data_IF_604573221998
#
_entry.id   IF_604573221998
#
_cell.length_a   1.000
_cell.length_b   1.000
_cell.length_c   1.000
_cell.angle_alpha   90.00
_cell.angle_beta   90.00
_cell.angle_gamma   90.00
#
_symmetry.space_group_name_H-M   'P 1'
#
loop_
_entity.id
_entity.type
_entity.pdbx_description
1 polymer ?
#
# COMPACT_ATOMS: atom_id res chain seq x y z
N UNK A 1 -7.71 -0.42 38.83
CA UNK A 1 -7.71 -1.53 37.92
C UNK A 1 -5.72 -1.45 37.53
N UNK A 2 -4.97 -2.67 37.12
CA UNK A 2 -3.45 -2.36 36.93
C UNK A 2 -3.46 -1.84 35.90
N UNK A 3 -1.73 -1.07 35.54
CA UNK A 3 -2.38 -0.50 34.06
C UNK A 3 -2.20 -1.39 32.56
N UNK A 4 -2.01 -2.51 33.08
CA UNK A 4 -2.25 -3.76 31.74
C UNK A 4 -3.71 -3.78 32.05
N UNK A 5 -4.01 -3.78 32.67
CA UNK A 5 -5.76 -3.98 32.76
C UNK A 5 -6.92 -3.11 31.70
N UNK A 6 -6.28 -1.24 32.31
CA UNK A 6 -6.37 -0.55 31.44
C UNK A 6 -6.25 -1.05 29.90
N UNK A 7 -4.97 -1.01 29.46
CA UNK A 7 -4.42 -1.66 28.42
C UNK A 7 -5.05 -2.74 27.19
N UNK A 8 -5.44 -3.98 27.77
CA UNK A 8 -6.57 -4.38 27.46
C UNK A 8 -7.73 -4.07 27.13
N UNK A 9 -8.39 -3.38 28.44
CA UNK A 9 -9.57 -2.77 27.94
C UNK A 9 -9.21 -2.11 27.07
N UNK A 10 -8.44 -1.07 26.94
CA UNK A 10 -8.09 0.07 25.51
C UNK A 10 -8.31 -0.28 24.37
N UNK A 11 -7.48 -2.04 24.20
CA UNK A 11 -7.35 -2.43 23.05
C UNK A 11 -9.08 -3.74 22.55
N UNK A 12 -9.53 -4.28 23.66
CA UNK A 12 -10.99 -4.68 23.41
C UNK A 12 -11.83 -3.46 23.48
N UNK A 13 -11.89 -2.71 23.67
CA UNK A 13 -12.99 -1.53 23.13
C UNK A 13 -12.91 -0.68 21.96
N UNK A 14 -11.59 -0.91 21.15
CA UNK A 14 -11.12 -0.58 20.25
C UNK A 14 -11.79 -1.39 19.24
N UNK A 15 -10.72 -2.56 19.24
CA UNK A 15 -11.57 -4.00 18.49
C UNK A 15 -12.88 -4.15 18.44
N UNK A 16 -14.16 -3.73 20.14
CA UNK A 16 -15.08 -3.58 19.58
C UNK A 16 -16.15 -2.66 18.58
N UNK A 17 -15.61 -1.49 19.13
CA UNK A 17 -15.71 -0.66 18.11
C UNK A 17 -15.66 -0.68 16.61
N UNK A 18 -14.51 -1.48 15.98
CA UNK A 18 -14.53 -1.33 14.96
C UNK A 18 -15.36 -2.77 14.39
N UNK A 19 -15.55 -3.50 15.28
CA UNK A 19 -16.86 -4.46 14.42
C UNK A 19 -18.37 -4.00 14.89
N UNK A 20 -18.58 -2.91 15.44
CA UNK A 20 -19.66 -1.62 15.52
C UNK A 20 -19.63 -1.04 14.09
N UNK A 21 -18.45 -1.41 13.45
CA UNK A 21 -18.40 -0.34 12.27
C UNK A 21 -18.30 0.81 12.52
N UNK A 22 -17.60 1.35 13.47
CA UNK A 22 -17.57 2.95 13.59
C UNK A 22 -15.73 2.64 12.83
N UNK A 23 -15.33 4.29 12.06
CA UNK A 23 -14.46 4.84 11.45
C UNK A 23 -13.67 4.44 12.27
N UNK A 24 -12.04 4.27 11.74
CA UNK A 24 -10.96 3.56 12.28
C UNK A 24 -10.56 4.60 13.56
N UNK A 25 -10.73 5.96 12.79
CA UNK A 25 -9.68 7.19 13.32
C UNK A 25 -10.72 6.87 14.95
N UNK A 26 -12.34 7.52 14.45
CA UNK A 26 -12.80 7.46 16.03
C UNK A 26 -12.60 6.20 17.00
N UNK A 27 -12.64 5.11 16.50
CA UNK A 27 -12.28 3.68 17.26
C UNK A 27 -11.19 3.37 17.97
N UNK A 28 -9.83 4.32 17.62
CA UNK A 28 -9.15 4.88 17.84
C UNK A 28 -8.81 5.66 18.81
N UNK A 29 -9.56 7.02 19.15
CA UNK A 29 -9.55 8.03 19.36
C UNK A 29 -10.03 7.65 20.61
N UNK A 30 -11.29 7.40 20.80
CA UNK A 30 -12.18 7.08 21.90
C UNK A 30 -11.01 6.06 23.33
N UNK A 31 -10.74 5.08 22.81
CA UNK A 31 -10.40 4.45 23.97
C UNK A 31 -8.92 5.25 23.95
N UNK A 32 -8.21 5.69 23.46
CA UNK A 32 -7.09 6.28 23.94
C UNK A 32 -7.43 7.02 24.70
N UNK A 33 -8.72 8.22 24.60
CA UNK A 33 -8.76 9.31 25.05
C UNK A 33 -9.42 8.87 26.62
N UNK A 34 -9.89 7.62 26.65
CA UNK A 34 -10.54 7.10 27.77
C UNK A 34 -9.53 6.44 28.61
N UNK A 35 -8.63 5.98 28.29
CA UNK A 35 -7.59 4.74 28.57
C UNK A 35 -6.38 6.47 29.21
N UNK A 36 -6.34 7.28 28.47
CA UNK A 36 -5.12 8.20 28.86
C UNK A 36 -5.53 9.35 29.85
N UNK A 37 -7.33 9.69 30.14
CA UNK A 37 -7.94 10.50 31.06
C UNK A 37 -7.94 9.29 32.22
N UNK A 38 -8.32 7.85 32.34
CA UNK A 38 -8.10 7.35 33.14
C UNK A 38 -7.26 7.17 34.16
N UNK A 39 -5.76 7.14 33.65
CA UNK A 39 -4.44 7.17 34.46
C UNK A 39 -4.00 8.53 34.38
N UNK A 40 -4.15 9.90 33.74
CA UNK A 40 -3.21 10.85 34.10
C UNK A 40 -4.20 11.92 34.05
N UNK A 41 -5.60 11.94 34.51
CA UNK A 41 -6.97 12.52 34.46
C UNK A 41 -7.19 13.34 33.29
N UNK A 42 -8.34 14.29 33.22
CA UNK A 42 -8.92 14.84 31.96
C UNK A 42 -8.19 16.08 31.86
N UNK A 43 -7.74 17.19 32.87
CA UNK A 43 -7.18 18.29 32.62
C UNK A 43 -5.70 17.48 32.01
N UNK A 44 -4.59 16.88 32.13
CA UNK A 44 -4.07 16.18 31.31
C UNK A 44 -4.04 15.64 30.00
N UNK A 45 -4.96 15.18 29.86
CA UNK A 45 -5.70 14.68 28.34
C UNK A 45 -5.94 16.35 27.55
N UNK A 46 -6.78 17.45 28.14
CA UNK A 46 -7.07 18.23 27.31
C UNK A 46 -5.67 18.96 26.66
N UNK A 47 -4.78 19.08 27.55
CA UNK A 47 -3.35 19.10 27.72
C UNK A 47 -2.73 18.47 26.63
N UNK A 48 -2.76 17.50 26.54
CA UNK A 48 -2.20 16.51 25.19
C UNK A 48 -2.71 16.68 24.22
N UNK A 49 -3.65 16.45 24.08
CA UNK A 49 -4.75 16.58 22.83
C UNK A 49 -4.28 17.89 22.17
N UNK A 50 -4.31 19.24 23.06
CA UNK A 50 -3.93 20.84 22.30
C UNK A 50 -2.48 20.65 21.84
N UNK A 51 -1.39 19.79 22.59
CA UNK A 51 0.22 19.48 22.00
C UNK A 51 -0.22 18.62 21.05
N UNK A 52 -0.70 17.82 20.89
CA UNK A 52 -0.59 16.38 19.97
C UNK A 52 -1.41 16.94 18.40
N UNK A 53 -2.09 17.67 18.72
CA UNK A 53 -2.94 18.04 17.32
C UNK A 53 -1.96 19.05 16.95
N UNK A 54 -1.55 20.01 17.09
CA UNK A 54 -0.19 20.98 16.70
C UNK A 54 0.54 20.38 16.19
N UNK A 55 1.72 19.70 17.49
CA UNK A 55 2.89 18.98 16.71
C UNK A 55 2.42 17.68 15.23
N UNK A 56 1.83 17.64 15.34
CA UNK A 56 1.31 16.45 14.24
C UNK A 56 1.03 16.98 13.22
N UNK A 57 0.11 17.84 13.19
CA UNK A 57 -0.27 19.27 12.09
C UNK A 57 1.00 19.35 11.58
N UNK A 58 1.77 19.96 12.24
CA UNK A 58 3.03 21.21 11.73
C UNK A 58 3.67 20.51 10.97
N UNK A 59 3.98 18.57 11.21
CA UNK A 59 4.82 17.89 10.43
C UNK A 59 5.27 18.13 8.76
N UNK A 60 6.55 19.12 8.42
CA UNK A 60 6.37 19.40 7.30
C UNK A 60 6.69 18.01 6.56
N UNK A 61 7.00 17.06 6.56
CA UNK A 61 6.76 15.43 5.82
C UNK A 61 5.68 14.81 5.66
N UNK A 62 4.59 15.41 6.31
CA UNK A 62 3.38 14.85 6.43
C UNK A 62 2.53 15.42 4.81
N UNK A 63 3.10 16.14 4.43
CA UNK A 63 2.66 17.11 3.57
C UNK A 63 2.83 16.32 2.02
N UNK A 64 3.58 15.57 2.34
CA UNK A 64 3.92 14.32 1.46
C UNK A 64 2.43 13.20 0.58
N UNK A 65 1.85 13.33 1.92
CA UNK A 65 0.91 12.28 1.77
C UNK A 65 -0.28 13.25 0.33
N UNK A 66 -0.66 14.55 1.19
CA UNK A 66 -1.56 15.21 0.39
C UNK A 66 -1.18 14.97 -1.06
N UNK A 67 0.14 15.65 -1.27
CA UNK A 67 0.18 15.90 -2.53
C UNK A 67 0.40 14.26 -3.60
N UNK A 68 1.20 13.72 -3.03
CA UNK A 68 1.17 12.28 -3.75
C UNK A 68 -0.74 11.50 -3.94
N UNK A 69 -1.45 12.13 -2.71
CA UNK A 69 -3.21 11.62 -3.03
C UNK A 69 -3.55 12.56 -4.06
N UNK A 70 -3.24 13.86 -4.49
CA UNK A 70 -3.54 14.48 -5.44
C UNK A 70 -3.04 14.23 -6.65
N UNK A 71 -1.81 13.73 -6.99
CA UNK A 71 -1.36 13.37 -8.58
C UNK A 71 -1.88 12.43 -8.43
N UNK A 72 -2.34 11.06 -7.56
CA UNK A 72 -2.89 9.92 -7.91
C UNK A 72 -4.51 10.17 -8.48
N UNK A 73 -4.99 11.08 -8.07
CA UNK A 73 -6.60 11.52 -8.56
C UNK A 73 -6.35 12.60 -9.41
N UNK A 74 -5.52 13.09 -9.94
CA UNK A 74 -5.11 13.96 -11.06
C UNK A 74 -5.02 12.56 -12.26
N UNK A 75 -4.39 11.75 -11.65
CA UNK A 75 -4.29 10.61 -12.87
C UNK A 75 -5.13 9.45 -13.45
N UNK A 76 -6.29 9.63 -12.32
CA UNK A 76 -7.37 8.85 -12.33
C UNK A 76 -8.34 9.50 -13.60
N UNK A 77 -8.60 11.24 -13.21
CA UNK A 77 -9.30 12.09 -13.73
C UNK A 77 -8.74 12.07 -15.18
N UNK A 78 -7.93 12.07 -15.49
CA UNK A 78 -7.11 12.21 -16.79
C UNK A 78 -6.93 11.52 -17.85
N UNK A 79 -7.37 10.25 -17.08
CA UNK A 79 -7.40 9.17 -18.17
C UNK A 79 -6.63 8.14 -18.18
N UNK A 80 -5.23 8.51 -17.11
CA UNK A 80 -4.26 7.63 -17.76
C UNK A 80 -4.14 6.14 -17.41
N UNK A 81 -4.96 5.76 -16.86
CA UNK A 81 -4.99 4.57 -16.32
C UNK A 81 -5.18 3.62 -18.36
N UNK A 82 -6.59 4.24 -18.82
CA UNK A 82 -6.53 3.71 -20.35
C UNK A 82 -5.50 3.64 -21.06
N UNK A 83 -4.45 4.90 -21.35
CA UNK A 83 -3.18 4.82 -21.57
C UNK A 83 -2.39 4.26 -21.46
N UNK A 84 -2.03 3.74 -20.38
CA UNK A 84 -1.51 2.81 -19.75
C UNK A 84 -1.75 1.38 -20.44
N UNK A 85 -3.08 1.09 -19.92
CA UNK A 85 -3.59 -0.47 -20.40
C UNK A 85 -3.20 -0.38 -22.26
N UNK A 86 -3.69 0.65 -22.71
CA UNK A 86 -3.44 0.52 -24.07
C UNK A 86 -1.86 0.32 -24.58
N UNK A 87 -1.08 0.89 -23.63
CA UNK A 87 0.51 0.97 -24.74
C UNK A 87 0.62 -0.76 -23.76
N UNK A 88 0.70 -1.30 -22.46
CA UNK A 88 1.01 -2.36 -22.11
C UNK A 88 0.53 -3.17 -23.24
N UNK A 89 -0.94 -3.38 -23.88
CA UNK A 89 -1.79 -4.08 -24.31
C UNK A 89 -1.00 -4.12 -25.92
N UNK A 90 -0.34 -3.09 -26.41
CA UNK A 90 0.40 -3.16 -28.02
C UNK A 90 1.03 -3.77 -27.83
N UNK A 91 2.42 -3.36 -26.37
CA UNK A 91 3.56 -4.66 -26.03
C UNK A 91 3.37 -5.72 -26.14
N UNK A 92 2.55 -5.86 -25.17
CA UNK A 92 2.59 -7.67 -24.61
C UNK A 92 1.10 -8.44 -24.87
N UNK A 93 0.34 -7.56 -25.16
CA UNK A 93 -1.27 -8.52 -25.42
C UNK A 93 -1.00 -9.31 -26.61
N UNK A 94 -0.02 -9.58 -27.55
CA UNK A 94 -0.20 -10.75 -28.39
C UNK A 94 0.88 -12.11 -27.65
N UNK A 95 0.92 -11.96 -26.58
CA UNK A 95 1.51 -13.12 -25.64
C UNK A 95 0.65 -13.61 -25.46
N UNK A 96 0.44 -15.33 -24.78
CA UNK A 96 -0.68 -16.08 -24.13
C UNK A 96 -0.66 -15.48 -22.84
N UNK A 97 -1.89 -15.04 -22.54
CA UNK A 97 -2.53 -13.74 -21.24
C UNK A 97 -2.14 -12.93 -21.62
N UNK A 98 -1.76 -11.93 -22.57
CA UNK A 98 -0.71 -11.09 -22.63
C UNK A 98 -2.19 -9.84 -22.50
N UNK A 99 -3.59 -10.06 -22.37
CA UNK A 99 -4.19 -8.77 -21.44
C UNK A 99 -4.08 -8.83 -20.02
N UNK A 100 -4.08 -10.18 -19.29
CA UNK A 100 -3.71 -9.87 -18.00
C UNK A 100 -2.16 -9.72 -17.35
N UNK A 101 -1.14 -10.04 -18.44
CA UNK A 101 -0.07 -9.58 -18.49
C UNK A 101 -0.20 -7.73 -18.24
N UNK A 102 -0.75 -7.60 -19.81
CA UNK A 102 -0.44 -5.64 -19.63
C UNK A 102 -1.53 -5.47 -18.80
N UNK A 103 -2.52 -5.93 -17.71
CA UNK A 103 -2.97 -5.86 -16.76
C UNK A 103 -2.46 -4.97 -15.31
N UNK A 104 -1.37 -6.22 -15.11
CA UNK A 104 -0.01 -6.30 -14.01
C UNK A 104 0.48 -4.77 -14.33
N UNK A 105 1.47 -5.09 -15.60
CA UNK A 105 1.89 -3.69 -16.19
C UNK A 105 0.96 -2.23 -15.92
N UNK A 106 0.14 -2.21 -16.45
CA UNK A 106 -0.82 -1.15 -15.95
C UNK A 106 -1.07 -0.95 -14.60
N UNK A 107 -1.51 -2.08 -13.84
CA UNK A 107 -1.34 -1.90 -12.48
C UNK A 107 -0.05 -1.15 -12.05
N UNK A 108 1.01 -1.94 -12.08
CA UNK A 108 2.08 -1.35 -11.86
C UNK A 108 2.39 -0.32 -11.81
N UNK A 109 2.24 0.20 -12.90
CA UNK A 109 2.60 1.42 -13.54
C UNK A 109 2.13 2.90 -13.06
N UNK A 110 0.56 2.23 -12.67
CA UNK A 110 -0.43 3.33 -12.54
C UNK A 110 -0.29 3.31 -10.97
N UNK A 111 -0.50 1.83 -10.59
CA UNK A 111 -0.27 2.39 -8.56
C UNK A 111 0.89 3.14 -8.46
N UNK A 112 1.97 3.32 -8.96
CA UNK A 112 3.53 4.03 -8.62
C UNK A 112 3.00 5.38 -8.54
N UNK A 113 1.73 5.69 -9.81
CA UNK A 113 1.37 6.73 -9.57
C UNK A 113 0.13 7.41 -8.09
N UNK A 114 -0.48 6.29 -8.38
CA UNK A 114 -1.66 6.47 -7.95
C UNK A 114 -1.57 6.87 -5.93
N UNK A 115 -0.57 5.38 -5.68
CA UNK A 115 -0.06 4.90 -4.40
C UNK A 115 -0.87 4.39 -3.54
N UNK A 116 -2.27 4.00 -3.91
CA UNK A 116 -3.44 3.01 -3.09
C UNK A 116 -3.44 2.04 -3.97
N UNK A 117 -3.78 0.61 -3.47
CA UNK A 117 -4.00 -0.14 -3.74
C UNK A 117 -5.69 -0.54 -4.18
N UNK A 118 -6.42 0.09 -3.69
CA UNK A 118 -7.55 0.14 -3.89
C UNK A 118 -8.14 0.96 -5.19
N UNK A 119 -7.14 2.29 -5.77
CA UNK A 119 -7.48 2.80 -6.17
C UNK A 119 -7.36 2.27 -7.56
N UNK A 120 -6.01 1.58 -7.94
CA UNK A 120 -5.68 1.09 -8.32
C UNK A 120 -6.41 -0.28 -8.97
N UNK A 121 -6.73 -1.01 -8.26
CA UNK A 121 -7.85 -2.10 -8.75
C UNK A 121 -8.69 -1.60 -9.15
N UNK A 122 -9.77 -0.34 -8.64
CA UNK A 122 -11.07 -0.34 -9.12
C UNK A 122 -10.95 0.44 -10.41
N UNK A 123 -9.67 1.17 -10.57
CA UNK A 123 -9.63 2.13 -11.63
C UNK A 123 -9.35 1.02 -13.27
N UNK A 124 -8.62 0.51 -12.73
CA UNK A 124 -7.58 -0.42 -13.45
C UNK A 124 -8.36 -1.77 -14.11
N UNK A 125 -9.36 -1.88 -13.24
CA UNK A 125 -10.77 -3.13 -13.34
C UNK A 125 -11.73 -2.22 -14.54
N UNK A 126 -11.89 -1.38 -14.24
CA UNK A 126 -13.03 -0.76 -14.99
C UNK A 126 -12.70 -0.57 -16.47
N UNK A 127 -11.07 -0.39 -16.72
CA UNK A 127 -10.49 -0.47 -18.22
C UNK A 127 -10.45 -1.77 -18.94
N UNK A 128 -9.48 -2.48 -17.70
CA UNK A 128 -9.31 -4.05 -18.35
C UNK A 128 -10.34 -5.05 -18.43
N UNK A 129 -10.91 -4.79 -17.57
CA UNK A 129 -12.30 -6.09 -16.63
C UNK A 129 -12.84 -6.46 -18.88
N UNK A 130 -13.84 -5.30 -19.12
CA UNK A 130 -14.31 -5.04 -20.52
C UNK A 130 -13.59 -5.89 -21.53
N UNK A 131 -12.37 -5.06 -21.47
CA UNK A 131 -11.47 -5.81 -23.15
C UNK A 131 -11.25 -7.08 -22.81
N UNK A 132 -10.92 -7.47 -21.59
CA UNK A 132 -10.46 -8.91 -21.42
C UNK A 132 -11.68 -9.82 -21.62
N UNK A 133 -13.00 -9.46 -21.07
CA UNK A 133 -14.09 -10.33 -21.29
C UNK A 133 -14.31 -10.62 -22.84
N UNK A 134 -14.26 -9.37 -23.36
CA UNK A 134 -14.39 -8.82 -24.88
C UNK A 134 -13.88 -10.14 -26.07
N UNK A 135 -12.40 -10.23 -25.36
CA UNK A 135 -11.28 -11.17 -25.93
C UNK A 135 -11.48 -12.76 -25.54
N UNK A 136 -12.43 -12.98 -24.64
CA UNK A 136 -12.96 -14.92 -24.12
C UNK A 136 -11.92 -14.85 -22.88
N UNK A 137 -11.69 -14.18 -22.21
CA UNK A 137 -10.95 -14.07 -21.24
C UNK A 137 -11.71 -14.97 -19.94
N UNK A 138 -11.53 -16.13 -18.89
CA UNK A 138 -12.45 -16.26 -17.78
C UNK A 138 -12.55 -15.24 -16.86
N UNK A 139 -13.66 -15.46 -16.17
CA UNK A 139 -14.16 -14.02 -15.10
C UNK A 139 -13.07 -14.42 -13.89
N UNK A 140 -12.74 -15.87 -13.89
CA UNK A 140 -11.98 -16.11 -12.92
C UNK A 140 -10.22 -15.45 -12.78
N UNK A 141 -10.17 -15.47 -13.94
CA UNK A 141 -8.66 -14.65 -14.56
C UNK A 141 -8.71 -13.71 -14.42
N UNK A 142 -9.50 -12.99 -15.04
CA UNK A 142 -10.01 -11.48 -15.15
C UNK A 142 -9.56 -10.70 -13.72
N UNK A 143 -10.61 -11.38 -13.10
CA UNK A 143 -11.25 -10.70 -11.62
C UNK A 143 -9.93 -11.16 -10.57
N UNK A 144 -8.98 -12.16 -10.76
CA UNK A 144 -8.19 -12.40 -9.83
C UNK A 144 -6.94 -11.78 -10.49
N UNK A 145 -6.71 -11.75 -11.79
CA UNK A 145 -5.34 -10.73 -11.52
C UNK A 145 -5.66 -9.39 -11.81
N UNK A 146 -6.85 -8.60 -11.82
CA UNK A 146 -7.36 -6.88 -11.68
C UNK A 146 -6.93 -7.00 -9.67
N UNK A 147 -7.86 -7.58 -9.35
CA UNK A 147 -7.58 -7.65 -7.38
C UNK A 147 -5.93 -7.94 -7.30
N UNK A 148 -5.10 -8.62 -7.62
CA UNK A 148 -3.94 -8.82 -7.27
C UNK A 148 -2.71 -7.92 -7.37
N UNK A 149 -3.05 -7.64 -8.86
CA UNK A 149 -2.52 -6.15 -10.11
C UNK A 149 -2.46 -4.91 -8.69
N UNK A 150 -3.58 -4.74 -8.84
CA UNK A 150 -3.95 -3.47 -7.56
C UNK A 150 -3.35 -3.51 -6.23
N UNK A 151 -2.86 -4.75 -5.60
CA UNK A 151 -1.65 -4.56 -4.58
C UNK A 151 -0.41 -4.22 -5.16
N UNK A 152 -0.37 -3.93 -6.15
CA UNK A 152 1.00 -3.62 -6.59
C UNK A 152 1.30 -1.85 -5.81
N UNK A 153 0.33 -1.29 -6.46
CA UNK A 153 -0.09 0.07 -5.66
C UNK A 153 0.75 0.83 -4.45
N UNK A 154 0.62 -0.28 -3.45
CA UNK A 154 1.29 -0.22 -1.99
C UNK A 154 2.48 -0.08 -1.99
N UNK A 155 3.16 -1.13 -2.75
CA UNK A 155 4.38 -1.67 -2.78
C UNK A 155 5.32 -0.85 -3.64
N UNK A 156 4.95 -0.39 -4.83
CA UNK A 156 6.07 0.46 -5.81
C UNK A 156 6.06 1.85 -5.85
N UNK A 157 6.86 2.33 -5.16
CA UNK A 157 6.77 3.81 -4.89
C UNK A 157 6.49 4.98 -6.39
N UNK A 158 5.76 6.09 -5.65
CA UNK A 158 5.51 6.31 -4.28
C UNK A 158 4.13 5.95 -4.04
N UNK A 159 4.41 5.62 -2.82
CA UNK A 159 3.08 4.74 -2.10
C UNK A 159 3.23 5.50 -0.85
N UNK A 160 1.65 5.54 -0.57
CA UNK A 160 1.52 6.38 0.77
C UNK A 160 1.46 5.74 2.23
N UNK A 161 1.41 4.09 2.03
CA UNK A 161 1.63 3.12 3.30
C UNK A 161 3.37 3.27 3.72
N UNK A 162 4.03 2.93 2.37
CA UNK A 162 5.54 3.28 2.76
C UNK A 162 6.12 4.69 3.63
N UNK A 163 5.40 5.80 3.12
CA UNK A 163 5.39 7.38 3.62
C UNK A 163 5.30 6.99 5.51
N UNK A 164 3.83 6.44 5.71
CA UNK A 164 3.35 6.89 6.66
C UNK A 164 3.82 5.88 7.69
N UNK A 165 4.51 4.47 7.49
CA UNK A 165 5.58 3.42 7.87
C UNK A 165 6.87 4.37 8.30
N UNK A 166 7.53 4.91 7.08
CA UNK A 166 8.24 5.89 7.24
C UNK A 166 8.44 6.81 8.47
N UNK A 167 7.62 7.54 8.09
CA UNK A 167 7.34 8.46 9.84
C UNK A 167 6.57 8.11 10.79
N UNK A 168 6.13 6.94 10.97
CA UNK A 168 5.92 6.13 12.30
C UNK A 168 7.31 5.25 13.06
N UNK A 169 8.04 4.90 12.16
CA UNK A 169 8.97 4.10 12.50
C UNK A 169 10.63 5.09 12.20
N UNK A 170 10.52 6.52 11.98
CA UNK A 170 11.26 7.76 11.80
C UNK A 170 12.45 6.99 10.66
N UNK A 171 11.91 6.48 9.62
CA UNK A 171 13.01 6.04 9.04
C UNK A 171 12.82 7.11 7.49
N UNK A 172 13.80 6.83 7.03
CA UNK A 172 13.98 7.57 5.54
C UNK A 172 13.19 7.03 4.50
N UNK A 173 12.27 8.01 3.66
CA UNK A 173 11.61 8.24 3.40
C UNK A 173 11.98 7.59 1.39
N UNK A 174 13.29 8.02 0.92
CA UNK A 174 13.94 7.64 0.10
C UNK A 174 14.31 6.04 -0.12
N UNK A 175 14.69 5.64 1.00
CA UNK A 175 15.78 4.54 1.63
C UNK A 175 14.80 3.17 1.40
N UNK A 176 13.37 3.56 1.53
CA UNK A 176 12.16 2.83 2.14
C UNK A 176 11.64 2.43 0.65
N UNK A 177 11.56 3.64 0.00
CA UNK A 177 11.35 3.69 -1.66
C UNK A 177 12.32 2.73 -2.40
N UNK A 178 13.71 2.99 -2.07
CA UNK A 178 14.25 2.45 -3.31
C UNK A 178 14.48 0.22 -2.69
N UNK A 179 14.29 0.48 -1.08
CA UNK A 179 14.03 -1.54 -0.68
C UNK A 179 12.67 -1.80 -1.06
N UNK A 180 12.14 -1.13 -1.38
CA UNK A 180 10.77 -1.67 -2.38
C UNK A 180 10.83 -1.77 -4.06
N UNK A 181 11.74 -1.28 -4.60
CA UNK A 181 11.59 -1.65 -5.88
C UNK A 181 12.03 -3.14 -6.32
N UNK A 182 12.92 -3.76 -5.63
CA UNK A 182 13.19 -5.41 -6.05
C UNK A 182 12.39 -6.18 -5.76
N UNK A 183 11.47 -5.85 -3.80
CA UNK A 183 10.51 -6.77 -4.35
C UNK A 183 9.12 -6.79 -4.82
N UNK A 184 9.11 -5.29 -5.69
CA UNK A 184 7.79 -5.19 -6.64
C UNK A 184 8.01 -5.90 -7.59
N UNK A 185 9.44 -5.88 -8.09
CA UNK A 185 10.08 -6.39 -9.28
C UNK A 185 9.64 -7.99 -9.24
N UNK A 186 9.75 -8.57 -8.32
CA UNK A 186 9.31 -10.19 -7.79
C UNK A 186 7.90 -10.67 -8.11
N UNK A 187 7.29 -9.98 -7.59
CA UNK A 187 6.41 -9.79 -7.75
C UNK A 187 5.11 -9.64 -9.21
N UNK A 188 5.74 -8.77 -9.55
CA UNK A 188 5.29 -8.33 -11.36
C UNK A 188 5.85 -9.74 -11.89
N UNK A 189 6.88 -10.36 -11.71
CA UNK A 189 7.55 -11.66 -12.45
C UNK A 189 6.88 -12.24 -11.80
N UNK A 190 6.31 -13.25 -10.68
CA UNK A 190 5.77 -13.87 -9.66
C UNK A 190 4.37 -13.79 -10.66
N UNK A 191 3.85 -12.80 -10.53
CA UNK A 191 2.75 -12.15 -11.33
C UNK A 191 2.21 -13.14 -12.97
N UNK A 192 3.08 -12.52 -13.70
CA UNK A 192 3.06 -12.71 -14.84
C UNK A 192 3.23 -14.21 -14.91
N UNK A 193 3.96 -14.79 -14.39
CA UNK A 193 4.68 -16.17 -14.24
C UNK A 193 3.03 -16.95 -13.57
N UNK A 194 2.19 -16.97 -13.00
CA UNK A 194 1.12 -17.50 -12.79
C UNK A 194 0.11 -17.01 -13.48
N UNK A 195 -0.31 -15.92 -14.23
CA UNK A 195 -0.82 -15.90 -15.58
C UNK A 195 -0.54 -17.02 -17.01
N UNK A 196 0.74 -17.11 -17.18
CA UNK A 196 1.29 -17.92 -17.92
C UNK A 196 0.82 -19.26 -17.92
N UNK A 197 0.95 -19.60 -16.65
CA UNK A 197 0.94 -21.06 -16.23
C UNK A 197 -0.70 -21.23 -16.18
N UNK A 198 -1.72 -20.48 -15.59
CA UNK A 198 -2.58 -20.58 -15.04
C UNK A 198 -3.71 -20.07 -16.68
N UNK A 199 -3.19 -19.40 -17.47
CA UNK A 199 -4.33 -19.26 -18.68
C UNK A 199 -3.70 -20.27 -19.80
N UNK A 200 -2.64 -21.47 -19.84
CA UNK A 200 -2.90 -22.95 -20.20
C UNK A 200 -4.51 -23.48 -19.88
N UNK A 201 -4.92 -23.63 -18.88
CA UNK A 201 -6.26 -23.44 -18.47
C UNK A 201 -7.56 -23.35 -19.05
N UNK A 202 -7.80 -21.91 -19.49
CA UNK A 202 -8.55 -21.17 -19.63
C UNK A 202 -9.01 -21.51 -20.84
N UNK A 203 -8.73 -21.80 -21.52
CA UNK A 203 -9.05 -22.60 -22.85
C UNK A 203 -9.90 -21.31 -24.22
N UNK A 204 -10.18 -20.32 -24.40
CA UNK A 204 -10.76 -19.46 -24.88
C UNK A 204 -10.20 -17.77 -24.80
N UNK A 205 -9.42 -17.66 -24.55
CA UNK A 205 -8.39 -16.61 -24.29
C UNK A 205 -7.92 -16.36 -25.83
N UNK A 206 -8.07 -15.05 -26.62
CA UNK A 206 -7.61 -14.99 -27.59
C UNK A 206 -6.49 -13.82 -27.56
N UNK A 207 -5.62 -14.57 -27.60
CA UNK A 207 -4.04 -13.55 -27.55
C UNK A 207 -4.36 -12.14 -29.30
N UNK A 208 -4.26 -11.01 -28.61
CA UNK A 208 -4.41 -9.99 -29.69
C UNK A 208 -3.62 -10.22 -31.04
N UNK A 209 -3.34 -9.46 -32.06
CA UNK A 209 -2.64 -9.66 -33.31
C UNK A 209 -1.38 -8.37 -32.79
N UNK A 210 -0.46 -8.99 -33.40
CA UNK A 210 0.61 -8.28 -33.13
C UNK A 210 0.93 -6.84 -33.47
N UNK A 211 0.93 -6.09 -32.31
CA UNK A 211 1.10 -4.46 -32.89
C UNK A 211 1.95 -3.93 -33.82
N UNK A 212 1.27 -3.30 -35.05
CA UNK A 212 1.91 -2.52 -35.39
C UNK A 212 3.25 -1.67 -35.09
N UNK A 213 4.69 -1.40 -35.13
CA UNK A 213 5.40 -0.86 -34.53
C UNK A 213 4.78 0.37 -34.57
N UNK A 214 4.09 1.06 -35.65
CA UNK A 214 3.08 2.37 -35.32
C UNK A 214 2.51 2.57 -34.55
N UNK A 215 1.48 1.71 -34.17
CA UNK A 215 0.66 1.52 -32.80
C UNK A 215 1.80 1.65 -31.92
N UNK A 216 2.30 0.60 -31.46
CA UNK A 216 3.45 0.65 -30.62
C UNK A 216 4.15 1.82 -30.00
N UNK A 217 4.50 2.57 -30.96
CA UNK A 217 5.13 4.33 -31.10
C UNK A 217 4.09 4.98 -30.60
N UNK A 218 3.07 5.03 -31.27
CA UNK A 218 1.50 5.79 -30.89
C UNK A 218 1.11 5.85 -29.71
N UNK A 219 1.20 4.78 -28.58
CA UNK A 219 0.59 4.67 -27.56
C UNK A 219 1.81 4.56 -26.68
N UNK A 220 2.85 4.64 -26.69
CA UNK A 220 4.51 4.61 -25.83
C UNK A 220 4.30 5.94 -25.87
N UNK A 221 4.26 6.92 -26.85
CA UNK A 221 3.97 8.36 -26.81
C UNK A 221 2.92 9.02 -26.37
N UNK A 222 2.27 8.25 -26.02
CA UNK A 222 0.49 8.67 -25.16
C UNK A 222 1.09 8.36 -23.90
N UNK A 223 2.16 7.49 -23.31
CA UNK A 223 2.48 7.40 -21.99
C UNK A 223 3.59 7.95 -21.70
N UNK A 224 4.55 8.92 -22.60
CA UNK A 224 5.96 9.08 -22.53
C UNK A 224 5.92 10.35 -21.63
N UNK A 225 5.06 10.93 -21.26
CA UNK A 225 4.89 12.53 -20.27
C UNK A 225 4.92 11.71 -18.76
N UNK A 226 3.83 10.53 -18.63
CA UNK A 226 3.93 9.84 -17.44
C UNK A 226 5.07 9.37 -16.55
N UNK A 227 5.93 8.44 -18.07
CA UNK A 227 7.50 7.91 -17.77
C UNK A 227 8.34 9.24 -17.24
N UNK A 228 8.51 10.10 -17.98
CA UNK A 228 9.06 11.57 -18.26
C UNK A 228 9.16 12.03 -16.72
N UNK A 229 7.86 12.22 -15.82
CA UNK A 229 7.28 12.53 -14.51
C UNK A 229 7.98 11.85 -13.83
N UNK A 230 7.73 10.34 -13.84
CA UNK A 230 8.41 9.35 -13.12
C UNK A 230 9.26 9.65 -12.96
N UNK A 231 10.74 9.40 -13.97
CA UNK A 231 12.07 9.73 -13.88
C UNK A 231 12.59 11.18 -13.04
N UNK A 232 12.20 12.36 -13.62
CA UNK A 232 12.06 13.33 -13.13
C UNK A 232 12.08 13.50 -11.40
N UNK A 233 11.05 13.05 -11.10
CA UNK A 233 10.52 12.66 -9.38
C UNK A 233 11.40 11.74 -9.06
N UNK A 234 12.12 10.52 -9.30
CA UNK A 234 12.50 9.34 -8.59
C UNK A 234 14.43 10.01 -8.98
N UNK A 235 14.43 10.10 -10.35
CA UNK A 235 15.84 10.85 -10.56
C UNK A 235 16.43 11.33 -9.91
N UNK A 236 15.10 13.18 -9.61
CA UNK A 236 15.84 13.90 -8.85
C UNK A 236 15.72 13.86 -7.16
N UNK A 237 14.96 12.84 -6.50
CA UNK A 237 15.06 12.22 -5.19
C UNK A 237 16.19 11.49 -4.93
N UNK A 238 16.82 10.80 -6.03
CA UNK A 238 17.89 9.60 -5.61
C UNK A 238 19.09 10.31 -5.88
N UNK A 239 19.14 11.73 -6.88
CA UNK A 239 20.25 11.91 -6.99
C UNK A 239 20.65 13.28 -5.86
N UNK A 240 19.57 13.36 -4.93
CA UNK A 240 19.79 14.58 -3.42
C UNK A 240 19.13 15.80 -4.52
N UNK A 241 18.55 16.29 -5.69
CA UNK A 241 17.96 17.78 -6.02
C UNK A 241 16.98 17.83 -5.04
N UNK A 242 15.91 16.70 -4.86
CA UNK A 242 14.51 17.09 -4.03
C UNK A 242 14.64 15.94 -2.86
N UNK A 243 13.76 16.74 -2.13
CA UNK A 243 13.17 16.10 -0.92
C UNK A 243 12.11 15.09 -1.47
N UNK A 244 11.68 14.10 -0.66
CA UNK A 244 10.76 13.06 -0.95
C UNK A 244 9.03 14.55 -1.25
N UNK A 245 9.22 15.18 -0.11
CA UNK A 245 8.52 15.99 -0.89
C UNK A 245 8.06 16.99 -1.48
N UNK A 246 9.48 17.63 -1.95
CA UNK A 246 9.35 18.52 -3.10
C UNK A 246 9.27 17.77 -4.38
N UNK A 247 9.83 16.24 -4.42
CA UNK A 247 9.82 15.25 -5.75
C UNK A 247 7.66 15.37 -6.00
N UNK A 248 7.15 14.82 -4.63
CA UNK A 248 5.91 15.16 -4.74
C UNK A 248 5.29 16.36 -5.28
N UNK A 249 5.78 17.37 -5.20
CA UNK A 249 4.76 18.56 -5.38
C UNK A 249 5.33 18.66 -6.99
N UNK A 250 6.68 17.90 -7.32
CA UNK A 250 7.23 18.47 -8.96
C UNK A 250 5.92 17.33 -9.23
N UNK A 251 5.61 16.30 -9.04
CA UNK A 251 4.96 15.19 -9.65
C UNK A 251 3.74 15.40 -10.01
N UNK A 252 3.02 16.08 -8.83
CA UNK A 252 1.28 16.54 -8.59
C UNK A 252 1.49 17.51 -10.03
N UNK A 253 2.67 18.32 -9.86
CA UNK A 253 2.31 19.61 -10.99
C UNK A 253 2.40 19.15 -12.24
N UNK A 254 3.85 18.07 -12.48
CA UNK A 254 3.42 17.55 -13.93
C UNK A 254 2.47 16.70 -14.37
N UNK A 255 1.64 16.14 -13.21
CA UNK A 255 -0.06 15.71 -13.88
C UNK A 255 -0.90 16.18 -13.76
N UNK A 256 -0.97 17.04 -12.89
CA UNK A 256 -1.59 18.78 -13.58
C UNK A 256 -0.94 18.65 -14.76
N UNK A 257 -0.47 19.73 -15.05
CA UNK A 257 -0.07 20.12 -16.59
C UNK A 257 -0.13 19.31 -17.69
N UNK A 258 0.12 18.09 -17.77
CA UNK A 258 0.26 16.95 -18.95
C UNK A 258 -1.20 17.15 -18.90
N UNK A 259 -2.47 17.06 -17.77
CA UNK A 259 -3.15 16.84 -18.31
C UNK A 259 -4.28 17.81 -18.49
N UNK A 260 -3.82 18.97 -17.92
CA UNK A 260 -4.12 20.03 -19.14
C UNK A 260 -4.22 20.77 -20.27
N UNK A 261 -2.70 20.05 -20.63
CA UNK A 261 -2.29 20.53 -22.05
C UNK A 261 -2.91 19.03 -23.29
N UNK A 262 -2.93 18.35 -22.22
CA UNK A 262 -3.99 17.11 -23.35
C UNK A 262 -5.12 17.27 -23.15
N UNK A 263 -6.11 18.20 -22.62
CA UNK A 263 -7.42 18.10 -22.62
C UNK A 263 -8.18 17.52 -21.89
N UNK A 264 -7.35 16.41 -21.11
CA UNK A 264 -8.06 15.84 -20.64
C UNK A 264 -9.07 15.64 -18.63
N UNK A 265 -8.47 16.89 -18.96
CA UNK A 265 -8.40 17.55 -17.09
C UNK A 265 -9.21 18.62 -17.67
N UNK A 266 -10.74 18.36 -17.06
CA UNK A 266 -11.72 19.45 -17.38
C UNK A 266 -11.95 20.49 -15.70
N UNK A 267 -12.12 21.43 -15.25
CA UNK A 267 -12.07 22.03 -14.10
C UNK A 267 -12.80 21.64 -13.53
N UNK A 268 -13.74 20.93 -13.39
CA UNK A 268 -15.33 20.21 -12.71
C UNK A 268 -13.81 18.58 -12.32
N UNK A 269 -13.22 18.25 -13.00
CA UNK A 269 -12.24 16.75 -12.75
C UNK A 269 -11.37 17.59 -11.49
N UNK A 270 -11.13 18.60 -11.71
CA UNK A 270 -10.03 19.07 -11.04
C UNK A 270 -10.25 19.08 -9.87
N UNK A 271 -11.32 20.28 -9.38
CA UNK A 271 -12.21 20.67 -8.72
C UNK A 271 -12.49 19.02 -7.73
N UNK A 272 -13.10 18.03 -8.13
CA UNK A 272 -13.45 17.04 -7.98
C UNK A 272 -11.82 16.21 -7.06
N UNK A 273 -10.78 16.07 -7.82
CA UNK A 273 -9.40 15.42 -7.43
C UNK A 273 -8.53 16.56 -6.24
N UNK A 274 -9.53 17.80 -6.04
CA UNK A 274 -9.21 18.47 -4.88
C UNK A 274 -9.63 17.69 -3.63
N UNK A 275 -11.46 18.00 -4.05
CA UNK A 275 -11.94 17.61 -3.09
C UNK A 275 -11.88 16.52 -2.72
N UNK A 276 -11.21 14.99 -3.06
CA UNK A 276 -11.50 13.66 -2.99
C UNK A 276 -9.94 13.51 -1.99
N UNK A 277 -8.90 14.30 -2.72
CA UNK A 277 -7.54 14.59 -1.80
C UNK A 277 -8.18 15.12 0.09
N UNK A 278 -8.49 16.50 -0.29
CA UNK A 278 -9.14 17.06 0.89
C UNK A 278 -9.49 16.18 1.65
N UNK A 279 -10.79 15.17 1.48
CA UNK A 279 -11.50 14.21 2.21
C UNK A 279 -10.44 13.07 2.65
N UNK A 280 -9.74 12.33 2.03
CA UNK A 280 -8.69 11.24 2.27
C UNK A 280 -7.64 11.22 2.91
N UNK A 281 -7.22 12.83 3.31
CA UNK A 281 -6.31 13.55 3.92
C UNK A 281 -6.60 14.09 5.01
N UNK A 282 -7.89 14.36 5.18
CA UNK A 282 -8.07 14.55 6.23
C UNK A 282 -8.84 13.47 7.33
N UNK A 283 -9.22 12.02 6.67
CA UNK A 283 -9.72 10.61 7.17
C UNK A 283 -8.45 10.62 7.54
N UNK A 284 -7.29 10.57 6.91
CA UNK A 284 -5.75 9.88 7.17
C UNK A 284 -5.17 10.97 8.64
N UNK A 285 -5.40 12.04 8.42
CA UNK A 285 -5.04 12.82 9.61
C UNK A 285 -5.55 12.36 11.07
N UNK A 286 -6.93 12.37 10.68
CA UNK A 286 -7.74 12.16 11.98
C UNK A 286 -7.56 10.42 12.44
N UNK A 287 -7.00 9.48 11.59
CA UNK A 287 -6.53 8.65 11.95
C UNK A 287 -5.06 8.45 12.97
N UNK A 288 -4.05 9.41 12.16
CA UNK A 288 -2.78 9.99 13.21
C UNK A 288 -3.45 10.39 14.38
N UNK A 289 -4.30 11.04 14.85
CA UNK A 289 -4.44 11.75 15.75
C UNK A 289 -5.35 10.70 16.77
N UNK A 290 -5.97 10.08 16.47
CA UNK A 290 -6.30 8.46 17.14
C UNK A 290 -5.14 7.64 17.88
N UNK A 291 -4.42 7.03 16.44
CA UNK A 291 -3.28 6.83 16.96
C UNK A 291 -2.37 7.32 17.91
N UNK A 292 -2.04 8.51 17.51
CA UNK A 292 -1.22 9.63 18.80
C UNK A 292 -2.03 9.21 20.27
N UNK A 293 -3.31 9.13 20.07
CA UNK A 293 -4.01 9.72 21.36
C UNK A 293 -3.82 7.99 21.89
N UNK A 294 -4.21 6.69 21.47
CA UNK A 294 -3.88 5.38 21.26
C UNK A 294 -2.59 4.91 22.06
N UNK A 295 -1.46 5.21 21.32
CA UNK A 295 -0.03 4.79 21.34
C UNK A 295 0.05 5.71 22.75
N UNK A 296 -0.12 7.27 23.13
CA UNK A 296 -0.17 7.70 24.50
C UNK A 296 -0.66 7.17 25.47
N UNK A 297 -2.05 7.31 25.57
CA UNK A 297 -2.40 6.19 26.40
C UNK A 297 -1.94 4.28 26.64
N UNK A 298 -1.43 3.78 25.56
CA UNK A 298 -0.88 2.74 26.03
C UNK A 298 0.42 3.21 26.70
N UNK A 299 1.36 3.71 26.11
CA UNK A 299 2.55 4.60 26.38
C UNK A 299 2.63 4.82 27.85
N UNK A 300 1.30 5.21 28.86
CA UNK A 300 1.26 5.23 30.21
C UNK A 300 0.65 4.18 31.27
N UNK A 301 0.61 3.07 30.36
CA UNK A 301 0.48 1.40 30.83
C UNK A 301 1.40 0.82 30.66
N UNK A 302 2.46 1.19 30.33
CA UNK A 302 3.80 0.76 30.16
C UNK A 302 3.86 -0.45 29.20
N UNK A 303 2.68 -0.63 28.74
CA UNK A 303 2.23 -2.34 27.96
C UNK A 303 3.28 -2.55 26.91
N UNK A 304 4.22 -1.35 26.12
CA UNK A 304 4.82 -1.93 24.83
C UNK A 304 6.34 -2.21 25.56
N UNK A 305 6.47 -1.10 26.81
CA UNK A 305 7.71 -2.00 27.80
C UNK A 305 8.17 -3.42 27.87
N UNK A 306 6.39 -3.42 28.43
CA UNK A 306 6.69 -4.85 29.13
C UNK A 306 6.62 -6.10 28.27
N UNK A 307 6.04 -5.96 26.93
CA UNK A 307 6.20 -6.36 25.51
C UNK A 307 7.78 -6.69 25.52
N UNK A 308 8.05 -5.53 25.20
CA UNK A 308 9.44 -5.54 24.49
C UNK A 308 10.66 -6.32 25.43
N UNK A 309 10.00 -6.21 26.91
CA UNK A 309 11.04 -7.07 28.14
C UNK A 309 10.13 -8.72 27.96
N UNK A 310 9.07 -9.03 28.26
CA UNK A 310 8.97 -10.39 27.88
C UNK A 310 9.42 -11.24 26.45
N UNK A 311 9.18 -10.63 25.37
CA UNK A 311 9.67 -11.06 24.07
C UNK A 311 11.55 -11.31 24.08
N UNK A 312 11.90 -10.29 24.82
CA UNK A 312 13.64 -10.47 25.15
C UNK A 312 13.78 -11.92 26.14
N UNK A 313 12.24 -11.90 27.55
CA UNK A 313 13.01 -13.65 28.07
C UNK A 313 12.42 -14.52 27.84
N UNK A 314 11.87 -14.70 26.38
CA UNK A 314 11.10 -15.87 26.10
C UNK A 314 12.53 -16.58 25.34
N UNK A 315 13.27 -17.73 26.00
CA UNK A 315 14.03 -18.37 25.25
C UNK A 315 13.44 -18.83 24.07
N UNK A 316 13.24 -18.32 23.08
CA UNK A 316 12.96 -18.80 21.82
C UNK A 316 13.93 -17.54 20.45
N UNK A 317 14.06 -18.52 19.25
CA UNK A 317 14.64 -17.68 18.09
C UNK A 317 14.08 -16.66 17.94
N UNK A 318 14.85 -15.48 17.79
CA UNK A 318 14.35 -14.20 17.32
C UNK A 318 13.61 -14.32 16.17
N UNK A 319 14.07 -14.87 15.35
CA UNK A 319 13.10 -15.40 13.66
C UNK A 319 11.46 -15.89 14.43
N UNK A 320 11.39 -16.56 15.53
CA UNK A 320 9.96 -17.19 15.72
C UNK A 320 9.01 -15.94 16.43
N UNK A 321 9.49 -15.25 17.08
CA UNK A 321 9.35 -13.69 17.28
C UNK A 321 8.86 -13.04 16.48
N UNK A 322 9.31 -13.02 15.45
CA UNK A 322 8.91 -12.11 13.79
C UNK A 322 7.92 -12.76 13.30
N UNK A 323 8.15 -13.77 12.82
CA UNK A 323 7.61 -14.91 12.34
C UNK A 323 5.69 -14.63 12.97
N UNK A 324 5.52 -14.57 14.62
CA UNK A 324 4.34 -14.62 15.00
C UNK A 324 3.78 -12.95 15.60
N UNK A 325 5.28 -11.73 14.68
CA UNK A 325 4.56 -10.66 14.69
C UNK A 325 3.91 -10.81 13.41
N UNK A 326 4.54 -11.63 11.80
CA UNK A 326 3.95 -11.50 10.95
C UNK A 326 2.42 -12.19 10.51
N UNK A 327 2.56 -13.08 11.17
CA UNK A 327 1.14 -13.78 11.29
C UNK A 327 0.27 -13.15 11.78
N UNK A 328 -0.03 -12.01 13.46
CA UNK A 328 -0.68 -11.08 13.26
C UNK A 328 -0.87 -10.48 12.41
N UNK A 329 -0.01 -9.65 11.90
CA UNK A 329 -0.07 -8.78 10.49
C UNK A 329 -1.15 -9.11 9.62
N UNK A 330 -0.79 -10.48 9.33
CA UNK A 330 -1.18 -11.09 8.39
C UNK A 330 -2.90 -11.39 8.89
N UNK A 331 -3.45 -11.39 10.00
CA UNK A 331 -5.29 -11.63 10.41
C UNK A 331 -5.43 -10.67 10.18
N UNK A 332 -4.77 -9.26 11.15
CA UNK A 332 -5.20 -7.49 10.68
C UNK A 332 -5.42 -7.22 9.57
N UNK A 333 -4.33 -7.56 8.51
CA UNK A 333 -4.56 -7.24 7.02
C UNK A 333 -6.05 -8.00 6.38
N UNK A 334 -6.30 -8.97 6.89
CA UNK A 334 -7.57 -9.74 6.11
C UNK A 334 -8.88 -8.86 6.20
N UNK A 335 -8.70 -7.79 8.10
CA UNK A 335 -9.93 -7.47 8.04
C UNK A 335 -9.63 -5.71 8.31
N UNK A 336 -8.96 -5.20 8.48
CA UNK A 336 -8.55 -3.97 8.38
C UNK A 336 -7.93 -3.30 6.93
N UNK A 337 -8.09 -2.13 6.37
CA UNK A 337 -7.30 -0.96 5.71
C UNK A 337 -6.04 -1.26 6.05
N UNK A 338 -5.26 -0.90 5.07
CA UNK A 338 -3.85 -0.85 5.09
C UNK A 338 -3.14 0.12 6.01
N UNK A 339 -3.79 1.36 5.88
CA UNK A 339 -3.25 2.92 6.73
C UNK A 339 -3.70 2.19 7.86
N UNK A 340 -4.76 2.35 8.18
CA UNK A 340 -5.26 1.86 9.76
C UNK A 340 -4.37 0.65 10.37
N UNK A 341 -4.00 -0.08 10.14
CA UNK A 341 -3.38 -1.41 10.03
C UNK A 341 -1.93 -1.01 10.37
N UNK A 342 -0.61 -0.26 10.04
CA UNK A 342 0.26 0.31 10.25
C UNK A 342 0.22 1.49 11.32
N UNK A 343 -1.14 2.34 11.23
CA UNK A 343 -0.77 3.33 12.25
C UNK A 343 -0.53 2.86 13.81
N UNK A 344 -1.90 1.44 13.58
CA UNK A 344 -1.96 1.27 15.09
C UNK A 344 -1.00 0.23 15.62
N UNK A 345 -0.04 -0.40 14.62
CA UNK A 345 0.47 -1.87 15.00
C UNK A 345 2.28 -1.29 14.81
N UNK A 346 2.50 -0.19 14.11
CA UNK A 346 4.09 -0.10 14.47
C UNK A 346 4.42 0.48 16.12
N UNK A 347 3.45 1.68 16.21
CA UNK A 347 4.13 2.36 17.46
C UNK A 347 4.42 1.06 18.49
N UNK A 348 3.32 0.13 18.25
CA UNK A 348 3.60 -0.90 19.50
C UNK A 348 4.40 -2.24 19.57
N UNK A 349 4.25 -2.50 17.82
CA UNK A 349 5.23 -3.99 17.68
C UNK A 349 6.33 -3.05 17.44
N UNK A 350 6.48 -2.03 16.80
CA UNK A 350 8.35 -2.06 16.40
C UNK A 350 9.91 -1.81 17.52
N UNK A 351 8.75 -1.14 18.66
CA UNK A 351 10.19 -1.00 19.21
C UNK A 351 10.56 -2.14 19.98
N UNK A 352 9.63 -3.04 20.18
CA UNK A 352 9.63 -4.68 20.37
C UNK A 352 10.86 -5.43 19.97
N UNK A 353 9.94 -5.49 18.26
CA UNK A 353 11.01 -5.71 17.09
C UNK A 353 12.67 -5.37 16.93
N UNK A 354 13.02 -3.79 17.13
CA UNK A 354 14.18 -3.70 17.15
C UNK A 354 15.10 -3.50 18.34
N UNK A 355 14.81 -4.43 19.61
CA UNK A 355 15.43 -5.00 20.12
C UNK A 355 15.91 -6.37 19.73
N UNK A 356 15.60 -6.79 19.20
CA UNK A 356 15.63 -8.14 18.43
C UNK A 356 17.14 -8.53 18.04
N UNK A 357 17.79 -9.55 17.90
CA UNK A 357 19.28 -9.68 16.99
C UNK A 357 18.76 -10.46 15.63
N UNK A 358 18.19 -9.78 14.57
CA UNK A 358 17.43 -10.40 13.03
C UNK A 358 18.86 -10.32 12.44
N UNK A 359 19.40 -11.48 12.34
CA UNK A 359 20.31 -11.95 11.23
C UNK A 359 21.46 -10.97 10.88
N UNK A 360 21.40 -10.32 12.15
CA UNK A 360 22.90 -9.16 12.17
C UNK A 360 22.93 -8.17 12.16
N UNK A 361 21.77 -7.62 11.74
CA UNK A 361 21.39 -6.50 11.22
C UNK A 361 21.14 -5.38 11.51
N UNK A 362 21.99 -4.50 11.06
CA UNK A 362 21.85 -3.08 12.49
C UNK A 362 20.33 -2.19 12.29
N UNK A 363 20.65 -1.77 13.41
CA UNK A 363 19.05 -1.31 13.76
C UNK A 363 18.30 -0.36 12.17
N UNK A 364 18.95 0.13 11.63
CA UNK A 364 18.56 1.04 10.07
C UNK A 364 18.20 -0.28 9.38
N UNK A 365 18.84 -0.76 8.74
CA UNK A 365 18.68 -1.90 7.70
C UNK A 365 17.51 -2.49 8.42
N UNK A 366 17.31 -3.42 9.65
CA UNK A 366 16.16 -3.45 10.55
C UNK A 366 14.69 -3.07 10.15
N UNK A 367 14.79 -1.97 10.34
CA UNK A 367 14.17 -1.33 10.56
C UNK A 367 13.46 -1.02 9.07
N UNK A 368 14.48 -0.89 7.95
CA UNK A 368 14.26 -0.62 6.13
C UNK A 368 13.28 -2.29 5.87
N UNK A 369 13.84 -3.11 6.04
CA UNK A 369 13.67 -4.27 5.60
C UNK A 369 12.02 -5.11 6.43
N UNK A 370 12.00 -4.63 7.94
CA UNK A 370 10.99 -4.96 8.25
C UNK A 370 9.62 -4.22 8.16
N UNK A 371 9.72 -3.22 7.82
CA UNK A 371 8.89 -1.84 6.90
C UNK A 371 8.22 -2.90 5.48
N UNK A 372 9.26 -2.94 5.09
CA UNK A 372 9.21 -3.94 3.23
C UNK A 372 8.04 -5.28 3.68
N UNK A 373 8.44 -5.80 4.56
CA UNK A 373 7.79 -7.06 4.93
C UNK A 373 6.20 -7.14 5.60
N UNK A 374 6.38 -6.37 6.57
CA UNK A 374 4.93 -5.77 6.63
C UNK A 374 4.10 -5.14 5.59
N UNK A 375 4.54 -4.22 4.64
CA UNK A 375 3.67 -4.04 3.37
C UNK A 375 3.45 -5.14 2.52
N UNK A 376 4.04 -6.06 2.49
CA UNK A 376 4.25 -7.13 1.59
C UNK A 376 2.94 -7.93 2.15
N UNK A 377 3.20 -8.66 3.46
CA UNK A 377 1.83 -9.16 4.59
C UNK A 377 0.93 -8.66 4.16
N UNK A 378 0.71 -6.95 4.07
CA UNK A 378 -0.86 -5.82 3.96
C UNK A 378 -1.28 -6.07 2.64
N UNK A 379 -0.10 -6.54 1.54
CA UNK A 379 -0.56 -6.70 -0.08
C UNK A 379 -1.20 -8.20 0.15
N UNK A 380 -1.14 -8.92 0.77
CA UNK A 380 -1.33 -10.50 0.78
C UNK A 380 -2.35 -10.37 1.27
N UNK A 381 -2.65 -9.83 2.37
CA UNK A 381 -4.12 -9.67 3.19
C UNK A 381 -5.28 -9.38 2.24
N UNK A 382 -4.80 -8.07 1.41
CA UNK A 382 -5.73 -7.40 0.49
C UNK A 382 -6.33 -8.45 -0.49
N UNK A 383 -6.03 -8.84 -1.01
CA UNK A 383 -6.31 -10.63 -1.63
C UNK A 383 -6.65 -11.73 -1.22
N UNK A 384 -6.30 -11.74 0.44
CA UNK A 384 -6.44 -13.06 1.07
C UNK A 384 -7.96 -12.81 1.32
N UNK A 385 -8.39 -14.41 1.61
CA UNK A 385 -9.77 -14.86 2.43
C UNK A 385 -9.44 -14.30 3.40
N UNK A 386 -10.50 -14.18 4.96
CA UNK A 386 -11.92 -13.66 4.55
C UNK A 386 -12.17 -12.44 3.74
N UNK A 387 -11.76 -11.70 3.83
CA UNK A 387 -12.41 -10.23 3.49
C UNK A 387 -11.73 -9.88 2.37
N UNK A 388 -10.57 -9.56 1.87
CA UNK A 388 -9.96 -8.84 0.78
C UNK A 388 -10.51 -7.81 -0.30
N UNK A 389 -10.20 -6.98 0.66
CA UNK A 389 -11.03 -5.77 0.40
C UNK A 389 -10.87 -5.47 -1.03
N UNK A 390 -9.32 -6.00 -2.24
CA UNK A 390 -9.48 -5.52 -3.32
C UNK A 390 -10.34 -6.52 -4.18
N UNK A 391 -10.46 -7.60 -3.87
CA UNK A 391 -11.26 -8.87 -4.22
C UNK A 391 -13.08 -8.31 -4.25
N UNK A 392 -13.24 -8.07 -3.40
CA UNK A 392 -14.67 -7.07 -2.90
C UNK A 392 -14.30 -6.21 -4.24
N UNK A 393 -14.05 -4.91 -4.33
CA UNK A 393 -13.85 -3.94 -5.27
C UNK A 393 -13.81 -4.05 -6.19
N UNK A 394 -12.79 -5.49 -6.92
CA UNK A 394 -12.97 -5.62 -8.28
C UNK A 394 -14.36 -6.60 -8.64
N UNK A 395 -14.94 -7.34 -7.54
CA UNK A 395 -16.32 -8.17 -7.66
C UNK A 395 -17.77 -6.90 -7.45
N UNK A 396 -17.35 -5.98 -7.36
CA UNK A 396 -18.13 -5.09 -7.35
C UNK A 396 -18.53 -4.50 -8.85
N UNK A 397 -17.72 -4.10 -9.65
CA UNK A 397 -16.91 -3.96 -10.65
C UNK A 397 -17.58 -5.06 -12.17
N UNK A 398 -17.39 -6.18 -11.43
CA UNK A 398 -17.17 -7.35 -12.54
C UNK A 398 -18.43 -8.28 -11.52
N UNK A 399 -19.91 -7.51 -11.62
CA UNK A 399 -21.11 -8.39 -10.91
C UNK A 399 -21.40 -10.16 -11.34
N UNK A 400 -21.30 -10.00 -12.72
CA UNK A 400 -21.62 -11.12 -12.66
C UNK A 400 -20.76 -12.56 -12.98
N UNK A 401 -19.19 -12.52 -12.20
CA UNK A 401 -18.30 -13.09 -11.46
C UNK A 401 -18.47 -13.24 -9.98
N UNK A 402 -18.75 -14.70 -9.87
CA UNK A 402 -19.03 -15.35 -8.23
C UNK A 402 -18.07 -14.63 -7.27
N UNK A 403 -17.96 -14.14 -6.37
CA UNK A 403 -16.40 -13.86 -5.71
C UNK A 403 -16.10 -14.88 -4.75
N UNK A 404 -16.55 -16.28 -4.97
CA UNK A 404 -15.66 -17.36 -4.77
C UNK A 404 -15.18 -17.78 -5.57
N UNK A 405 -15.13 -17.59 -6.99
CA UNK A 405 -14.14 -17.64 -8.78
C UNK A 405 -12.79 -16.94 -8.23
N UNK A 406 -13.62 -15.05 -7.95
CA UNK A 406 -12.06 -14.85 -7.85
C UNK A 406 -11.20 -15.16 -6.56
N UNK A 407 -11.67 -15.38 -5.59
CA UNK A 407 -11.00 -16.00 -4.65
C UNK A 407 -10.06 -17.54 -5.14
N UNK A 408 -10.88 -18.34 -5.39
CA UNK A 408 -9.75 -19.81 -6.33
C UNK A 408 -8.96 -19.45 -7.17
N UNK A 409 -9.44 -17.70 -8.26
CA UNK A 409 -8.28 -17.64 -8.71
C UNK A 409 -7.03 -16.64 -8.29
N UNK A 410 -7.31 -16.04 -7.33
CA UNK A 410 -6.11 -15.41 -6.68
C UNK A 410 -4.82 -16.67 -5.88
N UNK A 411 -5.56 -17.98 -5.21
CA UNK A 411 -4.63 -18.31 -4.83
C UNK A 411 -3.26 -18.99 -5.28
N UNK A 412 -3.57 -19.15 -6.68
CA UNK A 412 -1.76 -19.33 -7.15
C UNK A 412 -1.01 -17.94 -6.99
N UNK A 413 -1.88 -16.49 -7.13
CA UNK A 413 -0.99 -15.56 -7.02
C UNK A 413 -0.55 -15.24 -5.42
N UNK A 414 -1.43 -15.98 -4.61
CA UNK A 414 -1.17 -16.01 -3.07
C UNK A 414 0.14 -16.19 -2.79
N UNK A 415 -0.31 -17.75 -3.44
CA UNK A 415 1.17 -18.67 -3.53
C UNK A 415 2.79 -18.10 -3.76
N UNK A 416 2.57 -17.09 -4.48
CA UNK A 416 3.95 -16.73 -5.29
C UNK A 416 4.15 -15.25 -4.13
N UNK A 417 3.08 -14.69 -3.24
CA UNK A 417 3.38 -13.75 -2.79
C UNK A 417 3.71 -14.49 -1.02
N UNK A 418 2.92 -15.61 -0.64
CA UNK A 418 4.16 -16.46 0.14
C UNK A 418 5.05 -16.42 -0.20
N UNK A 419 5.62 -17.08 -1.13
CA UNK A 419 6.91 -17.50 -1.37
C UNK A 419 7.98 -16.40 -1.21
N UNK A 420 7.63 -15.19 -2.30
CA UNK A 420 8.35 -13.51 -2.20
C UNK A 420 8.00 -13.58 -0.47
N UNK A 421 7.62 -13.60 0.50
CA UNK A 421 7.91 -12.83 1.89
C UNK A 421 8.83 -14.44 2.32
N UNK A 422 8.80 -15.58 2.25
CA UNK A 422 9.73 -16.38 2.97
C UNK A 422 10.77 -15.90 1.99
N UNK A 423 11.18 -15.82 1.11
CA UNK A 423 12.41 -15.55 0.13
C UNK A 423 12.65 -13.86 0.66
N UNK A 424 12.21 -13.18 1.13
CA UNK A 424 12.60 -12.15 1.64
C UNK A 424 13.04 -12.01 3.03
N UNK A 425 12.30 -12.91 4.08
CA UNK A 425 12.05 -13.38 5.40
C UNK A 425 13.89 -14.18 5.38
N UNK A 426 14.20 -15.05 4.55
CA UNK A 426 15.53 -15.31 4.83
C UNK A 426 16.95 -14.49 3.91
N UNK A 427 16.77 -13.67 3.02
CA UNK A 427 17.30 -13.50 2.07
C UNK A 427 16.70 -11.53 2.46
N UNK A 428 17.34 -10.40 3.53
CA UNK A 428 17.11 -9.37 3.72
C UNK A 428 17.60 -8.47 2.71
N UNK A 429 18.80 -8.87 1.92
CA UNK A 429 19.80 -8.48 1.02
C UNK A 429 18.66 -8.14 -0.38
N UNK A 430 17.91 -8.98 -0.79
CA UNK A 430 16.79 -8.54 -1.60
C UNK A 430 16.41 -7.42 -1.32
N UNK A 431 15.82 -6.29 -0.03
CA UNK A 431 15.21 -5.25 -0.03
C UNK A 431 16.66 -4.04 0.16
N UNK A 432 17.92 -4.37 0.82
CA UNK A 432 18.58 -3.63 0.79
C UNK A 432 19.41 -3.35 -0.05
N UNK A 433 19.82 -4.68 -1.15
CA UNK A 433 20.94 -4.14 -1.71
C UNK A 433 20.67 -2.79 -2.59
N UNK A 434 19.61 -2.55 -3.02
CA UNK A 434 19.66 -1.12 -3.70
C UNK A 434 19.97 -0.33 -2.84
N UNK A 435 19.50 -0.34 -1.70
CA UNK A 435 19.79 0.83 -0.52
C UNK A 435 21.15 1.04 -0.27
N UNK A 436 21.75 0.43 0.10
CA UNK A 436 23.09 0.24 -0.11
C UNK A 436 24.10 0.78 -1.23
N UNK A 437 23.27 0.34 -2.60
CA UNK A 437 24.26 0.94 -3.59
C UNK A 437 23.65 2.31 -4.03
N UNK A 438 22.83 2.84 -3.92
CA UNK A 438 22.07 4.40 -3.96
C UNK A 438 22.32 5.33 -2.68
N UNK A 439 22.67 4.71 -1.35
CA UNK A 439 23.24 5.65 0.02
C UNK A 439 24.25 5.06 0.46
#
# INVERSE_FOLDING_TARGET
MSPTMVAVGMLALMLGLMVLRMPVAAAMFIPGALGFAWIAGGDTLLGALKGTTMARLSVYELSIIPLFLLMGQLAVKGGLSRSLFDAAAALVGHLKGGLAIAAIFACAVFGSICGSSVATAATITQVAYPEMKSHGYSGRLSTATLATGGTLGILIPPSVPLVIYAILAEQNIAKLFAASIVPALIAIVGYVAVIMLTHRHDGQANALPKASWAVRRQTLVGVAPIFAIFVLVFGGIYSGLFTPTEGAAIGTAGVLLSGLYRKALTWAAVKAAVLGTAETTAMIFFIFLGADLMNSGLALTQLPAELATWVSTIDAHPAWVLVAVLVLYLLLSSVMDELSMIMLTIPVLFPALMGLDLWGLETQDKAIWFGILVLMIVQFGLIAPPIGLNVIIVNSLAREVPITQTYRGVLPFLATDALRIVLLLFFPSLSLWLVHWLH
#
